data_IF_162765790812
#
_entry.id   IF_162765790812
#
_cell.length_a   1.000
_cell.length_b   1.000
_cell.length_c   1.000
_cell.angle_alpha   90.00
_cell.angle_beta   90.00
_cell.angle_gamma   90.00
#
_symmetry.space_group_name_H-M   'P 1'
#
loop_
_entity.id
_entity.type
_entity.pdbx_description
1 polymer ?
#
# COMPACT_ATOMS: atom_id res chain seq x y z
N UNK A 1 -11.39 16.97 -12.90
CA UNK A 1 -12.69 15.83 -12.73
C UNK A 1 -13.17 16.33 -11.66
N UNK A 2 -12.57 15.61 -10.79
CA UNK A 2 -13.47 15.63 -9.01
C UNK A 2 -13.98 17.00 -8.59
N UNK A 3 -13.92 18.20 -9.40
CA UNK A 3 -14.84 19.64 -9.27
C UNK A 3 -15.94 19.45 -9.80
N UNK A 4 -16.14 18.61 -11.00
CA UNK A 4 -16.86 19.01 -11.57
C UNK A 4 -18.11 17.67 -10.77
N UNK A 5 -17.79 16.70 -10.42
CA UNK A 5 -18.47 15.89 -9.87
C UNK A 5 -18.71 16.02 -7.98
N UNK A 6 -18.37 16.32 -7.64
CA UNK A 6 -17.78 16.54 -6.13
C UNK A 6 -18.10 18.16 -5.81
N UNK A 7 -18.53 18.83 -6.63
CA UNK A 7 -18.93 20.25 -6.12
C UNK A 7 -20.78 20.79 -5.64
N UNK A 8 -20.92 21.23 -5.09
CA UNK A 8 -22.25 20.92 -4.29
C UNK A 8 -22.33 22.28 -3.40
N UNK A 9 -23.68 22.89 -3.86
CA UNK A 9 -23.67 24.18 -3.45
C UNK A 9 -23.79 24.61 -2.00
N UNK A 10 -24.33 23.55 -1.43
CA UNK A 10 -23.57 22.86 0.09
C UNK A 10 -22.39 23.06 0.80
N UNK A 11 -21.81 22.35 -0.21
CA UNK A 11 -20.12 22.29 0.52
C UNK A 11 -19.53 22.68 -1.18
N UNK A 12 -18.81 24.19 -1.07
CA UNK A 12 -18.13 23.97 -2.57
C UNK A 12 -16.99 23.51 -2.40
N UNK A 13 -15.78 23.41 -1.50
CA UNK A 13 -14.58 23.01 -1.24
C UNK A 13 -14.73 21.65 -0.71
N UNK A 14 -15.66 20.67 -0.75
CA UNK A 14 -15.52 19.15 -0.86
C UNK A 14 -14.74 18.58 -1.51
N UNK A 15 -14.80 18.88 -2.86
CA UNK A 15 -13.86 18.24 -3.82
C UNK A 15 -12.22 18.72 -3.40
N UNK A 16 -11.94 19.05 -3.32
CA UNK A 16 -10.37 19.60 -2.35
C UNK A 16 -10.32 18.61 -1.71
N UNK A 17 -10.88 18.56 -0.42
CA UNK A 17 -10.45 17.32 0.55
C UNK A 17 -10.74 15.91 0.03
N UNK A 18 -11.82 15.62 -0.96
CA UNK A 18 -11.63 14.66 -1.26
C UNK A 18 -10.59 13.87 -2.77
N UNK A 19 -10.05 15.13 -3.51
CA UNK A 19 -8.44 14.58 -3.93
C UNK A 19 -7.88 14.88 -3.26
N UNK A 20 -7.50 15.30 -2.10
CA UNK A 20 -6.62 15.03 -0.77
C UNK A 20 -6.62 13.70 -0.08
N UNK A 21 -7.77 13.13 0.29
CA UNK A 21 -7.87 11.57 0.65
C UNK A 21 -7.50 11.20 -0.51
N UNK A 22 -7.78 11.04 -1.85
CA UNK A 22 -7.13 10.09 -3.45
C UNK A 22 -5.75 10.39 -3.17
N UNK A 23 -5.12 11.73 -2.66
CA UNK A 23 -3.77 11.63 -3.04
C UNK A 23 -2.73 10.77 -2.02
N UNK A 24 -3.71 11.12 -0.37
CA UNK A 24 -2.99 10.56 0.22
C UNK A 24 -2.88 8.68 0.11
N UNK A 25 -4.32 8.40 -0.50
CA UNK A 25 -4.32 6.79 -1.08
C UNK A 25 -3.08 6.50 -1.95
N UNK A 26 -2.83 7.14 -2.93
CA UNK A 26 -1.49 7.39 -3.58
C UNK A 26 -0.29 7.14 -2.95
N UNK A 27 0.35 8.15 -1.70
CA UNK A 27 1.41 7.91 -1.19
C UNK A 27 1.33 6.67 -0.73
N UNK A 28 0.69 6.03 0.29
CA UNK A 28 0.14 4.74 0.96
C UNK A 28 0.43 3.89 0.32
N UNK A 29 -0.05 3.97 -1.37
CA UNK A 29 0.73 2.61 -2.11
C UNK A 29 2.56 2.98 -2.38
N UNK A 30 2.59 3.88 -2.46
CA UNK A 30 3.93 4.07 -2.78
C UNK A 30 4.58 3.46 -1.50
N UNK A 31 4.52 4.19 -0.56
CA UNK A 31 4.89 3.58 1.00
C UNK A 31 5.17 1.97 1.14
N UNK A 32 3.95 1.08 0.74
CA UNK A 32 3.78 -0.13 1.14
C UNK A 32 4.58 -0.98 -0.34
N UNK A 33 4.61 -0.24 -1.38
CA UNK A 33 5.95 -0.83 -2.22
C UNK A 33 7.18 -0.33 -1.37
N UNK A 34 7.20 0.28 -0.96
CA UNK A 34 9.12 0.48 -0.39
C UNK A 34 8.83 -0.34 0.63
N UNK A 35 8.49 -0.88 1.67
CA UNK A 35 8.27 -0.99 2.53
C UNK A 35 8.40 -2.76 2.37
N UNK A 36 7.28 -3.21 1.27
CA UNK A 36 7.62 -4.39 1.03
C UNK A 36 9.09 -4.79 0.57
N UNK A 37 9.84 -4.03 -0.41
CA UNK A 37 10.78 -3.94 -1.04
C UNK A 37 12.16 -3.99 -0.16
N UNK A 38 11.87 -2.97 1.57
CA UNK A 38 13.18 -3.27 2.34
C UNK A 38 13.16 -4.67 3.05
N UNK A 39 11.94 -4.97 3.15
CA UNK A 39 11.70 -6.41 3.84
C UNK A 39 11.83 -7.74 2.97
N UNK A 40 12.07 -7.50 1.54
CA UNK A 40 12.02 -8.39 0.62
C UNK A 40 13.21 -8.55 -0.32
N UNK A 41 13.86 -7.58 -0.33
CA UNK A 41 15.04 -7.29 -1.37
C UNK A 41 16.45 -7.54 -1.07
N UNK A 42 16.77 -8.45 -1.20
CA UNK A 42 18.64 -8.76 -0.73
C UNK A 42 19.20 -7.49 -0.87
N UNK A 43 19.03 -6.36 -1.07
CA UNK A 43 20.20 -5.20 -0.76
C UNK A 43 19.54 -4.80 0.58
N UNK A 44 19.01 -5.04 1.59
CA UNK A 44 18.47 -4.58 2.64
C UNK A 44 18.85 -5.24 3.47
N UNK A 45 19.72 -4.70 4.62
CA UNK A 45 19.61 -5.62 5.73
C UNK A 45 19.19 -6.94 6.42
N UNK A 46 17.59 -6.61 6.32
CA UNK A 46 17.28 -7.39 7.01
C UNK A 46 17.08 -9.00 6.11
N UNK A 47 17.19 -9.05 4.91
CA UNK A 47 17.08 -10.26 4.13
C UNK A 47 18.54 -10.61 4.28
N UNK A 48 19.34 -9.89 4.25
CA UNK A 48 21.17 -10.23 4.42
C UNK A 48 21.32 -10.94 5.39
N UNK A 49 20.90 -10.30 6.96
CA UNK A 49 20.65 -10.80 8.06
C UNK A 49 20.06 -12.35 8.39
N UNK A 50 18.97 -12.04 7.70
CA UNK A 50 18.40 -13.73 7.08
C UNK A 50 18.95 -14.44 6.25
N UNK A 51 19.92 -13.79 5.62
CA UNK A 51 20.90 -15.38 4.77
C UNK A 51 21.95 -15.56 5.07
N UNK A 52 22.33 -14.86 6.26
CA UNK A 52 23.38 -15.15 7.47
C UNK A 52 23.07 -16.39 8.25
N UNK A 53 22.13 -16.17 8.60
CA UNK A 53 21.74 -17.04 9.74
C UNK A 53 21.33 -18.30 9.06
N UNK A 54 20.96 -18.66 7.54
CA UNK A 54 21.73 -20.01 6.85
C UNK A 54 22.79 -20.86 7.03
N UNK A 55 24.31 -19.83 7.53
CA UNK A 55 25.14 -20.36 8.51
C UNK A 55 25.22 -20.94 9.26
N UNK A 56 24.19 -20.83 10.13
CA UNK A 56 23.55 -21.66 11.83
C UNK A 56 22.56 -22.82 11.45
N UNK A 57 22.58 -23.20 10.37
CA UNK A 57 21.53 -23.97 10.10
C UNK A 57 20.32 -24.03 9.63
N UNK A 58 19.63 -25.02 9.17
CA UNK A 58 18.12 -24.62 8.27
C UNK A 58 17.21 -23.98 9.68
N UNK A 59 17.18 -24.81 11.06
CA UNK A 59 16.35 -24.32 12.44
C UNK A 59 16.46 -23.12 12.15
N UNK A 60 17.72 -22.79 12.05
CA UNK A 60 17.49 -21.40 12.62
C UNK A 60 17.24 -20.05 12.06
N UNK A 61 17.50 -20.95 10.65
CA UNK A 61 16.92 -19.80 9.44
C UNK A 61 15.33 -19.84 9.17
N UNK A 62 14.89 -20.58 9.73
CA UNK A 62 13.29 -20.55 9.48
C UNK A 62 12.70 -20.01 10.92
N UNK A 63 13.59 -20.08 11.66
CA UNK A 63 13.13 -19.26 13.48
C UNK A 63 13.24 -17.40 12.98
N UNK A 64 14.95 -17.55 12.06
CA UNK A 64 14.51 -16.02 11.56
C UNK A 64 13.67 -15.49 10.77
N UNK A 65 13.79 -16.22 9.87
CA UNK A 65 12.50 -15.77 8.64
C UNK A 65 11.14 -15.63 9.24
N UNK A 66 10.60 -16.34 9.86
CA UNK A 66 9.72 -15.87 10.90
C UNK A 66 9.17 -15.43 11.53
N UNK A 67 10.19 -14.69 12.24
CA UNK A 67 10.29 -13.68 13.31
C UNK A 67 10.85 -12.32 12.43
N UNK A 68 11.10 -12.57 11.37
CA UNK A 68 11.12 -11.29 10.15
C UNK A 68 10.07 -11.23 9.68
N UNK A 69 9.45 -11.80 9.08
CA UNK A 69 8.00 -12.32 8.43
C UNK A 69 6.61 -11.27 9.62
N UNK A 70 6.73 -11.74 11.01
CA UNK A 70 5.73 -10.91 11.96
C UNK A 70 6.48 -9.53 12.11
N UNK A 71 7.95 -9.25 11.86
CA UNK A 71 8.18 -7.71 12.35
C UNK A 71 7.90 -6.70 10.90
N UNK A 72 7.67 -7.56 10.00
CA UNK A 72 7.34 -7.04 8.40
C UNK A 72 5.87 -6.51 8.45
N UNK A 73 5.12 -7.02 9.16
CA UNK A 73 3.47 -6.35 9.52
C UNK A 73 3.41 -4.96 9.88
N UNK A 74 4.53 -4.80 10.93
CA UNK A 74 3.97 -3.75 11.91
C UNK A 74 4.27 -2.08 10.95
N UNK A 75 5.58 -1.84 10.67
CA UNK A 75 4.82 -0.56 9.41
C UNK A 75 3.80 -0.87 8.89
N UNK A 76 3.57 -2.06 7.99
CA UNK A 76 2.53 -1.57 6.91
C UNK A 76 1.04 -1.75 8.22
N UNK A 77 0.94 -1.70 8.77
CA UNK A 77 -0.39 -1.64 9.67
C UNK A 77 -0.22 -0.46 10.26
N UNK A 78 1.05 0.50 10.79
CA UNK A 78 0.77 1.68 11.09
C UNK A 78 0.63 2.78 9.99
N UNK A 79 0.88 2.38 8.59
CA UNK A 79 1.23 3.21 7.62
C UNK A 79 -1.04 3.44 7.57
N UNK A 80 -1.52 1.89 7.23
CA UNK A 80 -3.10 2.06 7.04
C UNK A 80 -3.45 2.75 8.24
N UNK A 81 -3.22 2.33 9.30
CA UNK A 81 -3.82 3.27 10.58
C UNK A 81 -3.80 4.45 10.13
N UNK A 82 -2.65 5.43 10.04
CA UNK A 82 -2.70 6.62 9.32
C UNK A 82 -3.71 6.96 8.22
N UNK A 83 -3.07 6.24 7.41
CA UNK A 83 -4.01 6.61 5.63
C UNK A 83 -5.41 6.76 6.50
N UNK A 84 -5.96 5.84 6.88
CA UNK A 84 -7.60 5.91 7.55
C UNK A 84 -7.94 6.99 8.40
N UNK A 85 -6.98 7.02 9.21
CA UNK A 85 -7.42 8.45 10.07
C UNK A 85 -7.31 9.98 9.58
N UNK A 86 -6.15 10.16 8.81
CA UNK A 86 -5.95 10.96 7.97
C UNK A 86 -6.98 11.17 6.71
N UNK A 87 -7.79 10.17 6.05
CA UNK A 87 -8.52 10.01 4.79
C UNK A 87 -9.96 10.69 5.58
N UNK A 88 -10.75 9.90 7.17
CA UNK A 88 -11.57 10.46 7.43
C UNK A 88 -11.63 11.81 8.00
N UNK A 89 -10.80 11.97 8.39
CA UNK A 89 -10.64 13.68 8.70
C UNK A 89 -10.66 14.57 7.87
N UNK A 90 -10.00 14.16 7.10
CA UNK A 90 -9.92 14.93 5.07
C UNK A 90 -11.59 14.90 5.06
N UNK A 91 -12.07 13.64 5.10
CA UNK A 91 -13.33 13.74 4.57
C UNK A 91 -14.46 14.45 5.32
N UNK A 92 -14.08 14.25 6.51
CA UNK A 92 -15.34 14.33 7.84
C UNK A 92 -15.09 16.67 7.74
N UNK A 93 -14.19 17.18 7.26
CA UNK A 93 -14.08 18.27 7.11
C UNK A 93 -14.16 18.90 5.92
N UNK A 94 -14.84 18.15 4.93
CA UNK A 94 -15.30 18.23 3.93
C UNK A 94 -16.69 19.28 3.37
N UNK A 95 -17.18 19.77 4.66
CA UNK A 95 -18.34 20.17 4.52
C UNK A 95 -19.82 19.88 4.68
N UNK A 96 -19.65 18.39 3.92
CA UNK A 96 -20.95 17.45 3.87
C UNK A 96 -21.53 17.35 5.17
N UNK A 97 -22.86 17.83 5.14
CA UNK A 97 -23.61 17.35 6.16
C UNK A 97 -24.89 16.32 5.88
N UNK A 98 -25.17 16.07 6.64
CA UNK A 98 -26.82 15.21 6.58
C UNK A 98 -28.10 15.94 6.78
N UNK A 99 -28.82 15.57 6.38
CA UNK A 99 -30.28 16.33 6.85
C UNK A 99 -30.59 16.59 8.28
N UNK A 100 -29.87 15.91 9.22
CA UNK A 100 -29.43 16.12 10.53
C UNK A 100 -28.80 16.93 11.23
N UNK A 101 -27.57 18.25 10.40
CA UNK A 101 -26.78 18.35 10.52
C UNK A 101 -25.12 17.53 10.28
N UNK A 102 -25.44 16.08 11.14
CA UNK A 102 -24.30 15.63 11.33
C UNK A 102 -23.11 15.62 9.97
N UNK A 103 -21.72 15.67 9.84
CA UNK A 103 -20.96 15.75 8.91
C UNK A 103 -20.75 14.12 8.38
N UNK A 104 -21.14 13.66 7.49
CA UNK A 104 -21.53 12.04 6.71
C UNK A 104 -19.78 11.93 5.65
N UNK A 105 -19.37 13.03 5.65
CA UNK A 105 -18.01 12.81 4.61
C UNK A 105 -17.00 12.04 5.16
N UNK A 106 -16.50 11.64 5.61
CA UNK A 106 -15.09 11.24 6.58
C UNK A 106 -15.22 9.34 6.08
N UNK A 107 -16.58 8.80 5.81
CA UNK A 107 -16.53 7.11 5.54
C UNK A 107 -15.94 7.37 3.85
N UNK A 108 -16.85 7.77 2.86
CA UNK A 108 -16.52 8.64 1.56
C UNK A 108 -15.21 8.60 1.78
N UNK A 109 -14.63 9.63 2.71
CA UNK A 109 -13.20 10.11 1.90
C UNK A 109 -12.36 8.95 2.26
N UNK A 110 -12.72 7.68 3.53
CA UNK A 110 -11.35 6.60 3.21
C UNK A 110 -12.04 5.93 1.86
N UNK A 111 -13.35 5.76 1.20
CA UNK A 111 -13.38 5.20 0.52
C UNK A 111 -12.68 5.47 -1.06
N UNK A 112 -12.69 6.88 -0.90
CA UNK A 112 -11.45 7.88 -1.97
C UNK A 112 -10.53 7.55 -1.90
N UNK A 113 -9.90 7.44 -0.46
CA UNK A 113 -8.31 6.79 -0.23
C UNK A 113 -7.82 5.84 -1.10
N UNK A 114 -9.00 4.76 -0.51
CA UNK A 114 -8.64 3.22 -1.12
C UNK A 114 -8.82 3.35 -2.48
N UNK A 115 -9.61 4.16 -3.71
CA UNK A 115 -9.52 3.90 -5.03
C UNK A 115 -8.26 4.43 -5.34
N UNK A 116 -7.84 5.70 -4.52
CA UNK A 116 -6.57 6.51 -5.01
C UNK A 116 -5.14 5.20 -4.89
N UNK A 117 -5.44 4.30 -3.90
CA UNK A 117 -4.31 3.51 -3.50
C UNK A 117 -4.23 2.00 -4.80
N UNK A 118 -5.65 2.18 -5.14
CA UNK A 118 -5.84 1.26 -6.82
C UNK A 118 -5.59 1.83 -8.01
N UNK A 119 -5.31 3.17 -8.05
CA UNK A 119 -4.80 3.70 -9.65
C UNK A 119 -3.82 3.24 -9.56
N UNK A 120 -2.56 3.00 -8.58
CA UNK A 120 -1.61 2.14 -9.23
C UNK A 120 -1.56 0.77 -9.58
N UNK A 121 -2.74 -0.15 -8.78
CA UNK A 121 -2.87 -1.34 -9.17
C UNK A 121 -2.08 -1.93 -10.76
N UNK A 122 -2.97 -1.16 -11.70
CA UNK A 122 -2.58 -2.12 -12.89
C UNK A 122 -0.72 -2.32 -13.06
N UNK A 123 0.03 -1.25 -12.47
CA UNK A 123 1.35 -1.32 -12.90
C UNK A 123 1.85 -2.52 -11.79
N UNK A 124 1.28 -2.49 -10.39
CA UNK A 124 1.53 -3.46 -9.71
C UNK A 124 1.43 -4.75 -10.09
N UNK A 125 0.07 -5.26 -10.58
CA UNK A 125 -0.15 -6.21 -11.24
C UNK A 125 0.63 -7.08 -12.49
N UNK A 126 0.98 -6.04 -12.91
CA UNK A 126 2.08 -6.07 -14.05
C UNK A 126 3.24 -6.49 -13.62
N UNK A 127 3.63 -5.86 -12.00
CA UNK A 127 4.66 -6.16 -11.90
C UNK A 127 5.20 -7.34 -11.38
N UNK A 128 3.86 -7.99 -10.90
CA UNK A 128 3.60 -9.61 -10.16
C UNK A 128 4.12 -10.41 -11.29
N UNK A 129 3.32 -10.27 -12.52
CA UNK A 129 3.35 -11.05 -13.38
C UNK A 129 4.70 -11.45 -14.10
N UNK A 130 5.62 -10.62 -14.16
CA UNK A 130 7.09 -10.83 -14.38
C UNK A 130 7.52 -11.73 -13.38
N UNK A 131 7.63 -12.00 -12.33
CA UNK A 131 8.14 -13.01 -11.30
C UNK A 131 8.18 -14.20 -12.07
N UNK A 132 6.96 -14.95 -11.99
CA UNK A 132 6.68 -16.21 -12.83
C UNK A 132 6.82 -16.76 -14.13
N UNK A 133 7.01 -15.40 -14.98
CA UNK A 133 7.15 -15.82 -16.51
C UNK A 133 9.32 -15.72 -16.19
N UNK A 134 9.53 -14.73 -15.56
CA UNK A 134 11.13 -14.57 -15.26
C UNK A 134 11.61 -16.28 -14.89
N UNK A 135 10.97 -16.08 -13.82
CA UNK A 135 11.66 -17.59 -12.89
C UNK A 135 11.30 -18.73 -14.28
N UNK A 136 10.22 -19.00 -14.95
CA UNK A 136 10.06 -19.97 -15.60
C UNK A 136 11.29 -19.93 -17.14
N UNK A 137 11.57 -19.28 -17.52
CA UNK A 137 12.28 -18.78 -18.40
C UNK A 137 13.75 -19.13 -17.86
N UNK A 138 14.28 -18.92 -17.28
CA UNK A 138 15.41 -19.32 -16.18
C UNK A 138 15.74 -20.65 -15.96
N UNK A 139 14.76 -21.39 -15.83
CA UNK A 139 14.05 -22.90 -15.61
C UNK A 139 13.82 -23.39 -16.97
N UNK A 140 14.11 -22.97 -18.02
CA UNK A 140 14.40 -23.51 -19.63
C UNK A 140 15.01 -23.28 -19.89
N UNK A 141 16.28 -21.84 -19.67
CA UNK A 141 17.58 -22.21 -20.11
C UNK A 141 18.71 -23.09 -18.98
N UNK A 142 18.23 -23.37 -17.39
CA UNK A 142 19.43 -23.81 -16.62
C UNK A 142 19.20 -25.87 -17.43
N UNK A 143 17.41 -26.08 -17.98
CA UNK A 143 17.19 -27.52 -18.34
C UNK A 143 18.38 -27.58 -19.62
N UNK A 144 17.98 -26.52 -20.51
CA UNK A 144 18.36 -26.51 -21.96
C UNK A 144 19.96 -26.58 -22.24
N UNK A 145 20.91 -26.15 -20.73
CA UNK A 145 22.03 -25.71 -20.74
C UNK A 145 22.82 -24.69 -21.83
N UNK A 146 21.59 -23.56 -21.98
CA UNK A 146 22.12 -22.65 -22.34
C UNK A 146 22.61 -21.04 -21.72
#
# INVERSE_FOLDING_TARGET
STRWLLYTEQAPSAWLNFALCGLVGIITAYVFVWITKYYTDYKHEPVRSLALSSSTGHGTNIIAGVSLGLESTALPVLVISVSVLSAFWLGHTSGLVDENGHPTGGLFGTAVATMGMLSTAAYVLTMDMFGPIADNAGGIVEMSQQ
#
